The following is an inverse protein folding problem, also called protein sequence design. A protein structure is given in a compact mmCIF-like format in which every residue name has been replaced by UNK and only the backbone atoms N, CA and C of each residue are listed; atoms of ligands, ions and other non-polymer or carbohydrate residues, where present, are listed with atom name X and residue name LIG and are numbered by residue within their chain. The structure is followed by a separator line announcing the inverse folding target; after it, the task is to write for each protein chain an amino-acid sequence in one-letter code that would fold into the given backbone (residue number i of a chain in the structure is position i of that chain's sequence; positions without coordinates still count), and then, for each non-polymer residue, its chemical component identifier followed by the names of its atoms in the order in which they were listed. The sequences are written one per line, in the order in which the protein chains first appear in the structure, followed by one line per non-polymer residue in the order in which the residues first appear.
data_IF_232597772498
#
_entry.id   IF_232597772498
#
_cell.length_a   1.000
_cell.length_b   1.000
_cell.length_c   1.000
_cell.angle_alpha   90.00
_cell.angle_beta   90.00
_cell.angle_gamma   90.00
#
_symmetry.space_group_name_H-M   'P 1'
#
loop_
_entity.id
_entity.type
_entity.pdbx_description
1 polymer ?
#
# COMPACT_ATOMS: atom_id res chain seq x y z
N UNK A 1 6.66 -22.21 0.39
CA UNK A 1 6.82 -20.45 1.11
C UNK A 1 5.55 -20.23 1.41
N UNK A 2 5.75 -19.54 2.70
CA UNK A 2 4.85 -19.07 3.27
C UNK A 2 4.29 -18.02 2.63
N UNK A 3 3.71 -17.69 1.69
CA UNK A 3 3.50 -16.09 1.08
C UNK A 3 2.71 -14.97 2.10
N UNK A 4 3.64 -14.74 3.07
CA UNK A 4 3.51 -13.71 4.17
C UNK A 4 2.56 -12.11 3.08
N UNK A 5 1.47 -12.60 3.11
CA UNK A 5 0.80 -11.49 2.32
C UNK A 5 0.95 -10.08 3.04
N UNK A 6 1.31 -9.61 4.58
CA UNK A 6 1.94 -8.89 4.98
C UNK A 6 3.66 -7.92 4.19
N UNK A 7 4.01 -9.14 4.04
CA UNK A 7 5.46 -8.53 3.17
C UNK A 7 5.50 -8.57 1.68
N UNK A 8 4.42 -9.24 0.83
CA UNK A 8 4.16 -8.83 -0.29
C UNK A 8 3.55 -7.58 -0.34
N UNK A 9 2.53 -6.90 0.68
CA UNK A 9 1.79 -5.79 0.33
C UNK A 9 3.28 -4.62 0.45
N UNK A 10 3.92 -4.58 1.46
CA UNK A 10 5.05 -3.76 1.77
C UNK A 10 5.71 -3.49 0.63
N UNK A 11 6.47 -5.01 0.38
CA UNK A 11 6.99 -5.14 -1.38
C UNK A 11 6.18 -3.99 -2.21
N UNK A 12 5.34 -4.22 -2.75
CA UNK A 12 4.48 -3.92 -3.48
C UNK A 12 4.41 -2.10 -3.66
N UNK A 13 4.23 -1.90 -2.16
CA UNK A 13 4.07 -0.52 -1.82
C UNK A 13 5.61 0.24 -1.30
N UNK A 14 6.36 -0.60 -1.26
CA UNK A 14 7.79 0.22 -0.76
C UNK A 14 8.11 1.24 -2.04
N UNK A 15 7.56 1.44 -3.06
CA UNK A 15 7.69 2.67 -3.39
C UNK A 15 7.36 3.88 -3.59
N UNK A 16 6.94 4.12 -2.28
CA UNK A 16 5.68 5.21 -1.40
C UNK A 16 4.98 5.75 -2.34
N UNK A 17 4.41 5.35 -3.11
CA UNK A 17 3.60 5.39 -4.65
C UNK A 17 1.78 5.33 -3.94
N UNK A 18 1.37 6.29 -5.19
CA UNK A 18 -0.54 5.41 -4.95
C UNK A 18 -0.56 4.65 -5.96
N UNK A 19 -1.78 3.75 -5.34
CA UNK A 19 -1.74 2.59 -6.10
C UNK A 19 -3.56 2.40 -5.55
N UNK A 20 -4.09 2.08 -7.17
CA UNK A 20 -5.67 1.32 -6.83
C UNK A 20 -6.03 0.62 -6.22
N UNK A 21 -6.99 0.39 -5.89
CA UNK A 21 -7.39 -0.99 -5.59
C UNK A 21 -7.42 -1.88 -6.22
N UNK A 22 -7.22 -1.89 -7.60
CA UNK A 22 -7.29 -2.88 -8.55
C UNK A 22 -5.92 -3.34 -8.65
N UNK A 23 -5.01 -2.77 -8.88
CA UNK A 23 -3.78 -3.32 -8.66
C UNK A 23 -3.13 -3.91 -7.30
N UNK A 24 -3.74 -3.67 -6.48
CA UNK A 24 -3.71 -3.85 -5.16
C UNK A 24 -4.01 -5.62 -4.70
N UNK A 25 -5.42 -5.65 -5.48
CA UNK A 25 -6.15 -7.00 -5.67
C UNK A 25 -5.46 -7.49 -6.20
N UNK A 26 -4.94 -7.60 -7.79
CA UNK A 26 -4.30 -8.01 -8.33
C UNK A 26 -3.04 -8.31 -7.78
N UNK A 27 -1.61 -7.88 -7.63
CA UNK A 27 -0.79 -8.06 -6.66
C UNK A 27 -0.32 -8.60 -5.64
N UNK A 28 -1.51 -8.50 -4.70
CA UNK A 28 -1.30 -8.85 -3.80
C UNK A 28 -2.24 -9.91 -3.26
N UNK A 29 -3.62 -9.38 -3.08
CA UNK A 29 -5.02 -10.44 -3.12
C UNK A 29 -6.23 -9.32 -2.98
N UNK A 30 -7.43 -10.01 -3.08
CA UNK A 30 -8.56 -9.25 -2.80
C UNK A 30 -8.91 -9.35 -0.76
N UNK A 31 -7.94 -9.86 -0.19
CA UNK A 31 -7.75 -9.96 1.30
C UNK A 31 -6.48 -8.46 1.51
N UNK A 32 -6.10 -7.44 0.42
CA UNK A 32 -5.41 -6.55 0.79
C UNK A 32 -5.75 -5.97 2.38
N UNK A 33 -6.97 -5.41 1.96
CA UNK A 33 -7.63 -4.50 3.33
C UNK A 33 -7.32 -4.70 4.60
N UNK A 34 -8.00 -6.67 4.50
CA UNK A 34 -7.20 -7.54 5.85
C UNK A 34 -5.78 -7.52 6.00
N UNK A 35 -5.03 -7.67 5.61
CA UNK A 35 -3.41 -7.24 5.49
C UNK A 35 -2.95 -6.01 6.21
N UNK A 36 -3.71 -4.86 5.12
CA UNK A 36 -3.15 -3.45 5.78
C UNK A 36 -3.73 -2.85 7.19
N UNK A 37 -4.70 -3.31 7.96
CA UNK A 37 -4.78 -3.86 9.04
C UNK A 37 -4.18 -3.99 10.27
N UNK A 38 -3.87 -5.14 9.96
CA UNK A 38 -2.66 -6.15 10.58
C UNK A 38 -1.36 -4.92 10.17
N UNK A 39 -1.33 -4.59 9.05
CA UNK A 39 0.24 -3.78 8.88
C UNK A 39 0.31 -2.34 9.62
N UNK A 40 -1.04 -2.09 9.75
CA UNK A 40 -1.82 -0.86 10.95
C UNK A 40 -1.27 -1.03 12.17
N UNK A 41 -1.73 -2.51 12.55
CA UNK A 41 -1.43 -2.55 13.86
C UNK A 41 0.07 -2.81 14.35
N UNK A 42 1.07 -2.84 13.70
CA UNK A 42 2.42 -3.21 13.59
C UNK A 42 3.08 -1.74 13.37
N UNK A 43 2.51 -0.51 13.31
CA UNK A 43 2.98 0.68 13.25
C UNK A 43 2.81 1.27 11.81
N UNK A 44 2.64 0.35 10.92
CA UNK A 44 2.48 1.04 9.32
C UNK A 44 1.86 1.64 9.19
N UNK A 45 1.80 2.75 8.41
CA UNK A 45 1.04 4.18 8.36
C UNK A 45 0.67 3.84 6.84
N UNK A 46 -0.61 4.13 6.41
CA UNK A 46 -1.32 4.37 4.81
C UNK A 46 -2.35 5.55 4.63
N UNK A 47 -1.82 6.45 3.43
CA UNK A 47 -2.84 7.11 3.16
C UNK A 47 -4.22 6.22 2.32
N UNK A 48 -4.74 7.29 2.29
CA UNK A 48 -6.60 6.55 1.67
C UNK A 48 -7.07 8.05 1.01
N UNK A 49 -6.83 8.07 -0.35
CA UNK A 49 -7.56 9.24 -1.14
C UNK A 49 -8.34 8.56 -2.25
N UNK A 50 -9.52 9.25 -2.36
CA UNK A 50 -10.80 9.40 -3.55
C UNK A 50 -10.52 10.13 -4.60
N UNK A 51 -10.33 9.28 -5.86
CA UNK A 51 -10.08 9.82 -7.17
C UNK A 51 -11.50 10.15 -7.66
N UNK A 52 -11.91 9.32 -7.99
CA UNK A 52 -13.63 9.46 -8.88
C UNK A 52 -14.29 8.65 -8.76
N UNK A 53 -15.47 8.60 -7.80
CA UNK A 53 -16.96 7.82 -7.91
C UNK A 53 -16.67 6.78 -6.83
N UNK A 54 -16.85 5.71 -6.90
CA UNK A 54 -15.88 4.97 -5.73
C UNK A 54 -14.76 3.96 -5.72
N UNK A 55 -13.81 4.80 -6.96
CA UNK A 55 -12.46 4.81 -6.79
C UNK A 55 -11.51 5.11 -5.96
N UNK A 56 -10.53 4.32 -5.21
CA UNK A 56 -10.16 4.83 -4.43
C UNK A 56 -8.40 4.00 -4.28
N UNK A 57 -7.90 5.04 -3.96
CA UNK A 57 -6.32 4.84 -3.61
C UNK A 57 -5.29 5.21 -2.40
N UNK A 58 -4.65 3.85 -2.29
CA UNK A 58 -3.93 3.82 -1.23
C UNK A 58 -2.57 3.82 -1.70
N UNK A 59 -1.73 4.57 -0.35
CA UNK A 59 -0.04 4.72 -0.31
C UNK A 59 0.79 4.52 1.09
N UNK A 60 1.50 3.60 0.81
CA UNK A 60 2.36 3.43 2.18
C UNK A 60 3.16 4.73 2.11
N UNK A 61 3.30 5.60 3.74
CA UNK A 61 3.34 6.65 4.15
C UNK A 61 5.19 6.51 5.17
N UNK A 62 4.36 5.80 6.10
CA UNK A 62 6.10 5.16 6.98
C UNK A 62 5.98 3.55 7.03
N UNK A 63 6.79 3.27 6.43
CA UNK A 63 7.69 1.89 7.17
C UNK A 63 8.33 1.86 8.61
N UNK A 64 7.81 0.78 9.07
CA UNK A 64 7.80 1.11 10.65
C UNK A 64 9.59 1.25 11.15
N UNK A 65 10.40 0.98 9.80
CA UNK A 65 12.05 1.22 10.41
C UNK A 65 12.85 2.28 9.71
N UNK A 66 11.94 2.74 8.13
CA UNK A 66 12.91 3.50 7.23
C UNK A 66 12.32 5.24 6.91
N UNK A 67 13.44 5.90 6.61
CA UNK A 67 13.13 7.56 5.99
C UNK A 67 12.72 7.36 4.95
N UNK A 68 11.48 7.84 4.75
CA UNK A 68 10.59 8.33 3.55
C UNK A 68 11.37 8.45 2.29
N UNK A 69 11.44 7.34 1.47
CA UNK A 69 12.21 7.95 -0.01
C UNK A 69 10.87 8.16 -0.92
N UNK A 70 11.06 9.90 -1.19
CA UNK A 70 10.26 10.44 -2.18
C UNK A 70 9.78 9.74 -3.31
N UNK A 71 8.55 9.39 -3.39
CA UNK A 71 7.85 8.71 -4.32
C UNK A 71 8.02 9.68 -5.53
N UNK A 72 8.61 9.28 -6.36
CA UNK A 72 8.15 9.88 -7.85
C UNK A 72 7.15 9.07 -8.58
N UNK A 73 6.17 9.80 -8.93
CA UNK A 73 5.55 10.11 -10.11
C UNK A 73 4.66 11.38 -10.52
N UNK A 74 5.61 12.17 -11.08
CA UNK A 74 5.45 13.63 -11.49
C UNK A 74 5.68 13.27 -13.30
N UNK A 75 4.74 12.96 -13.58
CA UNK A 75 4.23 13.19 -14.63
C UNK A 75 2.93 12.90 -15.27
N UNK A 76 1.97 14.50 -14.95
CA UNK A 76 2.00 15.37 -15.85
C UNK A 76 1.63 14.34 -17.85
#
# INVERSE_FOLDING_TARGET
MKDNLPDRMLQVMSDSCWHSTEELVEKISHRFSATMHVLKKRGYQFNKRRIQGQQHEYRLVIESKAIAKRCCKQFA
#
